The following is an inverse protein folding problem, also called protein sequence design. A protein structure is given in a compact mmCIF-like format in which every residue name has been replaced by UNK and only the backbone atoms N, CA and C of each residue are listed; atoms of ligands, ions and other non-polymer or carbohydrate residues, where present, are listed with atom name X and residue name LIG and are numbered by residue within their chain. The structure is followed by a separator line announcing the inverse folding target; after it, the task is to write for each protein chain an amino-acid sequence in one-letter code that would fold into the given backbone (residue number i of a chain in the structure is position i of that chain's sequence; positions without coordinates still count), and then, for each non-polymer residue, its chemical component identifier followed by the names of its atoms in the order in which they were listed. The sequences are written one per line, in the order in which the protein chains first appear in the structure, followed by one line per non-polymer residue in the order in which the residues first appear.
data_IF_182282458252
#
_entry.id   IF_182282458252
#
_cell.length_a   1.000
_cell.length_b   1.000
_cell.length_c   1.000
_cell.angle_alpha   90.00
_cell.angle_beta   90.00
_cell.angle_gamma   90.00
#
_symmetry.space_group_name_H-M   'P 1'
#
loop_
_entity.id
_entity.type
_entity.pdbx_description
1 polymer ?
#
# COMPACT_ATOMS: atom_id res chain seq x y z
N UNK A 1 10.92 -16.24 9.51
CA UNK A 1 10.47 -15.78 8.53
C UNK A 1 11.80 -14.36 9.34
N UNK A 2 12.13 -13.62 8.28
CA UNK A 2 12.95 -12.78 8.58
C UNK A 2 12.63 -11.48 9.17
N UNK A 3 13.25 -11.06 10.09
CA UNK A 3 12.94 -10.08 10.86
C UNK A 3 13.27 -8.78 10.09
N UNK A 4 11.99 -7.85 9.59
CA UNK A 4 11.80 -6.07 9.75
C UNK A 4 11.13 -5.33 10.05
N UNK A 5 12.21 -5.52 11.71
CA UNK A 5 11.42 -4.51 12.58
C UNK A 5 11.96 -3.26 12.48
N UNK A 6 13.56 -2.62 12.04
CA UNK A 6 13.88 -1.99 11.38
C UNK A 6 13.33 -0.69 10.37
N UNK A 7 12.59 -1.81 9.28
CA UNK A 7 12.39 -1.00 8.00
C UNK A 7 10.42 -0.82 8.51
N UNK A 8 10.34 -0.59 9.77
CA UNK A 8 9.08 -0.10 10.03
C UNK A 8 9.03 1.18 10.88
N UNK A 9 10.65 1.68 11.39
CA UNK A 9 11.06 2.84 12.50
C UNK A 9 11.00 3.76 11.54
N UNK A 10 9.73 4.27 11.16
CA UNK A 10 9.91 5.94 10.66
C UNK A 10 9.89 6.93 11.28
N UNK A 11 10.78 7.93 10.77
CA UNK A 11 11.14 9.40 11.18
C UNK A 11 9.84 9.85 11.71
N UNK A 12 8.83 9.39 10.24
CA UNK A 12 7.73 10.18 10.65
C UNK A 12 6.64 10.09 11.61
N UNK A 13 6.69 8.43 11.95
CA UNK A 13 6.31 8.10 13.18
C UNK A 13 6.72 8.30 14.43
N UNK A 14 8.00 8.45 14.45
CA UNK A 14 8.76 9.14 15.64
C UNK A 14 8.12 10.88 16.29
N UNK A 15 8.23 11.25 14.81
CA UNK A 15 8.05 12.77 15.30
C UNK A 15 6.53 13.49 14.99
N UNK A 16 5.68 12.33 14.95
CA UNK A 16 4.24 12.51 15.00
C UNK A 16 3.26 11.90 15.91
N UNK A 17 3.81 11.20 17.55
CA UNK A 17 3.17 10.76 18.09
C UNK A 17 3.29 9.21 18.54
N UNK A 18 3.77 8.58 17.18
CA UNK A 18 3.44 7.32 17.25
C UNK A 18 4.61 6.43 18.49
N UNK A 19 4.06 5.31 18.89
CA UNK A 19 4.18 4.46 20.16
C UNK A 19 3.85 2.87 18.59
N UNK A 20 5.05 1.86 18.79
CA UNK A 20 4.86 0.67 18.30
C UNK A 20 4.55 0.12 19.66
N UNK A 21 3.45 -0.67 19.25
CA UNK A 21 2.64 -1.87 20.42
C UNK A 21 3.06 -3.02 19.11
N UNK A 22 2.58 -4.35 20.69
CA UNK A 22 2.20 -5.31 19.85
C UNK A 22 1.04 -6.03 20.54
N UNK A 23 0.48 -6.56 19.24
CA UNK A 23 -1.40 -6.75 19.81
C UNK A 23 -1.18 -8.23 20.37
N UNK A 24 -1.80 -8.16 21.42
CA UNK A 24 -1.41 -9.49 22.18
C UNK A 24 -2.43 -10.47 22.04
N UNK A 25 -3.52 -10.16 21.13
CA UNK A 25 -4.59 -11.08 20.62
C UNK A 25 -3.95 -11.82 19.43
N UNK A 26 -3.18 -11.32 18.34
CA UNK A 26 -2.56 -11.78 17.23
C UNK A 26 -0.54 -11.89 17.27
N UNK A 27 -0.19 -11.12 17.66
CA UNK A 27 1.19 -10.84 17.97
C UNK A 27 1.86 -10.09 17.26
N UNK A 28 0.96 -9.26 15.74
CA UNK A 28 1.38 -8.25 15.12
C UNK A 28 1.88 -7.25 15.53
N UNK A 29 2.82 -6.72 15.34
CA UNK A 29 3.31 -4.73 15.43
C UNK A 29 2.91 -4.00 14.92
N UNK A 30 2.37 -2.89 15.38
CA UNK A 30 1.24 -1.76 14.78
C UNK A 30 1.92 -0.62 15.90
N UNK A 31 1.77 0.31 14.89
CA UNK A 31 2.27 1.68 15.06
C UNK A 31 0.74 2.42 15.41
N UNK A 32 0.52 3.50 17.27
CA UNK A 32 -0.99 4.55 17.10
C UNK A 32 0.06 5.54 17.89
N UNK A 33 -0.77 6.69 18.08
CA UNK A 33 -0.75 7.66 18.56
C UNK A 33 -1.62 7.66 20.23
N UNK A 34 -2.11 6.65 20.02
CA UNK A 34 -3.31 6.20 21.24
C UNK A 34 -2.30 5.62 22.47
N UNK A 35 -1.83 5.78 23.46
CA UNK A 35 -0.87 5.22 24.65
C UNK A 35 -1.32 4.13 25.31
N UNK A 36 -2.76 4.25 25.30
CA UNK A 36 -3.60 3.62 26.29
C UNK A 36 -4.35 2.15 25.17
N UNK A 37 -4.29 2.10 23.78
CA UNK A 37 -4.63 1.09 22.77
C UNK A 37 -3.58 -0.39 23.13
N UNK A 38 -4.54 -1.13 23.31
CA UNK A 38 -3.26 -2.73 22.97
C UNK A 38 -3.87 -3.35 21.95
N UNK A 39 -4.93 -3.46 21.19
CA UNK A 39 -5.20 -3.86 19.68
C UNK A 39 -4.71 -3.21 18.67
N UNK A 40 -4.37 -4.58 17.43
CA UNK A 40 -4.22 -3.68 16.17
C UNK A 40 -5.03 -3.18 15.29
N UNK A 41 -6.82 -3.13 15.81
CA UNK A 41 -7.40 -2.13 15.23
C UNK A 41 -8.79 -3.27 14.54
N UNK A 42 -7.96 -4.12 13.90
CA UNK A 42 -8.62 -4.97 12.65
C UNK A 42 -9.13 -6.27 13.29
N UNK A 43 -10.53 -6.65 12.85
CA UNK A 43 -10.64 -8.10 13.37
C UNK A 43 -9.84 -9.50 12.59
N UNK A 44 -9.99 -10.06 13.69
CA UNK A 44 -10.61 -10.83 14.57
C UNK A 44 -10.41 -9.92 16.09
N UNK A 45 -9.45 -8.81 15.98
CA UNK A 45 -8.68 -8.17 17.69
C UNK A 45 -9.69 -6.78 18.00
N UNK A 46 -10.18 -6.38 16.97
CA UNK A 46 -11.29 -5.65 17.27
C UNK A 46 -12.86 -5.66 16.04
N UNK A 47 -13.53 -4.94 16.14
CA UNK A 47 -14.89 -5.01 15.34
C UNK A 47 -14.89 -3.53 14.75
N UNK A 48 -16.15 -3.42 13.97
CA UNK A 48 -16.33 -2.16 13.24
C UNK A 48 -16.97 -1.13 13.87
N UNK A 49 -16.67 -0.04 14.11
CA UNK A 49 -16.92 1.17 14.73
C UNK A 49 -17.52 2.19 13.93
N UNK A 50 -17.50 2.24 12.52
CA UNK A 50 -17.92 3.16 11.61
C UNK A 50 -20.00 2.72 11.22
N UNK A 51 -19.87 1.24 11.71
CA UNK A 51 -21.79 1.69 11.14
C UNK A 51 -22.78 2.43 12.30
N UNK A 52 -23.27 3.29 11.74
CA UNK A 52 -24.23 4.19 11.89
C UNK A 52 -23.41 5.44 12.76
N UNK A 53 -22.39 5.35 12.26
CA UNK A 53 -21.02 6.26 12.65
C UNK A 53 -19.62 6.59 11.88
N UNK A 54 -20.18 7.33 10.73
CA UNK A 54 -19.32 7.25 9.58
C UNK A 54 -18.11 7.20 9.56
N UNK A 55 -17.55 8.49 10.72
CA UNK A 55 -15.91 8.75 10.83
C UNK A 55 -15.31 9.78 10.31
N UNK A 56 -16.19 9.39 8.86
CA UNK A 56 -15.72 11.45 8.03
C UNK A 56 -16.65 12.09 7.91
N UNK A 57 -15.89 13.42 7.94
CA UNK A 57 -16.97 14.25 8.25
C UNK A 57 -18.05 14.57 6.73
N UNK A 58 -18.12 14.36 5.48
CA UNK A 58 -18.99 14.02 4.86
C UNK A 58 -19.27 12.36 3.82
N UNK A 59 -20.43 12.25 3.34
CA UNK A 59 -20.59 11.31 2.74
C UNK A 59 -20.34 11.69 1.50
N UNK A 60 -19.19 10.32 0.95
CA UNK A 60 -19.02 10.47 -1.03
C UNK A 60 -19.64 9.36 -1.37
N UNK A 61 -20.31 9.59 -2.85
CA UNK A 61 -20.39 8.89 -3.58
C UNK A 61 -19.04 8.06 -4.13
N UNK A 62 -19.20 6.84 -4.82
CA UNK A 62 -17.85 6.58 -5.52
C UNK A 62 -17.00 7.47 -6.78
N UNK A 63 -17.98 8.01 -7.23
CA UNK A 63 -17.37 9.19 -8.33
C UNK A 63 -16.33 10.51 -7.65
N UNK A 64 -16.68 10.83 -6.59
CA UNK A 64 -16.43 11.90 -5.61
C UNK A 64 -15.41 11.85 -4.89
N UNK A 65 -15.36 10.08 -4.14
CA UNK A 65 -14.64 10.05 -3.48
C UNK A 65 -13.12 9.61 -4.60
N UNK A 66 -13.83 9.14 -5.95
CA UNK A 66 -12.55 9.19 -6.51
C UNK A 66 -12.08 10.44 -7.04
N UNK A 67 -12.83 11.37 -7.40
CA UNK A 67 -12.30 12.59 -7.79
C UNK A 67 -11.39 13.48 -6.89
N UNK A 68 -11.90 12.65 -5.42
CA UNK A 68 -11.44 13.59 -3.98
C UNK A 68 -9.86 13.19 -3.88
N UNK A 69 -9.63 11.52 -4.42
CA UNK A 69 -8.28 10.88 -4.13
C UNK A 69 -7.10 11.57 -4.90
N UNK A 70 -7.84 11.50 -6.23
CA UNK A 70 -6.98 12.07 -7.38
C UNK A 70 -6.53 13.31 -7.25
N UNK A 71 -7.72 14.11 -7.07
CA UNK A 71 -7.30 15.96 -7.10
C UNK A 71 -6.18 15.77 -6.18
N UNK A 72 -6.33 15.66 -5.07
CA UNK A 72 -5.39 15.32 -3.75
C UNK A 72 -3.31 15.07 -4.32
N UNK A 73 -3.43 14.15 -5.11
CA UNK A 73 -2.35 13.75 -5.48
C UNK A 73 -1.81 14.62 -6.79
N UNK A 74 -2.83 15.10 -7.43
CA UNK A 74 -2.60 16.01 -8.50
C UNK A 74 -2.48 17.27 -8.09
N UNK A 75 -2.99 17.68 -7.06
CA UNK A 75 -2.70 18.53 -6.33
C UNK A 75 -0.43 19.00 -5.46
N UNK A 76 -0.17 17.68 -5.65
CA UNK A 76 1.17 17.19 -5.03
C UNK A 76 2.29 16.93 -5.70
N UNK A 77 1.96 17.22 -7.16
CA UNK A 77 2.28 17.23 -8.46
C UNK A 77 2.38 15.56 -8.58
N UNK A 78 1.55 14.61 -8.42
CA UNK A 78 1.22 13.20 -8.78
C UNK A 78 0.84 13.36 -10.23
N UNK A 79 1.31 12.99 -11.56
CA UNK A 79 0.28 12.82 -12.59
C UNK A 79 -0.59 11.71 -12.69
N UNK A 80 -1.91 12.65 -12.99
CA UNK A 80 -2.89 11.21 -13.37
C UNK A 80 -2.93 10.19 -14.22
N UNK A 81 -2.84 9.19 -14.29
CA UNK A 81 -3.03 8.06 -15.19
C UNK A 81 -4.25 7.63 -15.38
N UNK A 82 -4.85 7.37 -16.77
CA UNK A 82 -6.20 6.49 -16.70
C UNK A 82 -5.85 5.34 -16.41
N UNK A 83 -7.18 4.77 -16.38
CA UNK A 83 -7.10 3.05 -16.02
C UNK A 83 -6.86 2.18 -16.89
N UNK A 84 -5.49 1.17 -16.88
CA UNK A 84 -5.96 0.07 -17.57
C UNK A 84 -6.82 -0.82 -17.16
N UNK A 85 -7.17 -1.58 -18.59
CA UNK A 85 -8.31 -2.86 -18.67
C UNK A 85 -8.03 -4.01 -18.08
N UNK A 86 -8.50 -4.18 -16.94
CA UNK A 86 -8.96 -5.47 -16.27
C UNK A 86 -8.08 -6.71 -16.77
N UNK A 87 -7.90 -6.68 -17.70
CA UNK A 87 -7.40 -7.92 -18.68
C UNK A 87 -5.82 -7.93 -19.15
N UNK A 88 -5.44 -8.63 -17.72
CA UNK A 88 -3.61 -7.75 -17.56
C UNK A 88 -3.18 -8.73 -18.62
N UNK A 89 -3.68 -9.88 -19.41
CA UNK A 89 -3.06 -10.54 -20.32
C UNK A 89 -2.49 -9.89 -21.38
N UNK A 90 -2.85 -8.42 -21.49
CA UNK A 90 -2.63 -7.82 -22.63
C UNK A 90 -1.05 -6.85 -22.75
N UNK A 91 -0.49 -6.89 -21.35
CA UNK A 91 0.67 -6.86 -21.43
C UNK A 91 1.59 -7.29 -20.81
N UNK A 92 1.09 -8.76 -20.31
CA UNK A 92 2.09 -9.73 -18.47
C UNK A 92 1.31 -11.40 -19.22
N UNK A 93 2.12 -11.83 -19.47
CA UNK A 93 2.12 -13.35 -19.84
C UNK A 93 1.83 -14.39 -18.75
N UNK A 94 2.01 -14.00 -17.22
CA UNK A 94 2.20 -14.59 -15.80
C UNK A 94 0.73 -14.46 -14.83
N UNK A 95 0.00 -13.57 -15.43
CA UNK A 95 -1.71 -13.65 -14.43
C UNK A 95 -2.74 -13.13 -15.59
N UNK A 96 -3.81 -13.28 -15.59
CA UNK A 96 -4.94 -13.37 -16.41
C UNK A 96 -5.74 -11.98 -16.03
N UNK A 97 -5.79 -11.64 -15.11
CA UNK A 97 -6.42 -10.00 -14.32
C UNK A 97 -5.74 -9.26 -13.48
N UNK A 98 -6.24 -8.11 -13.47
CA UNK A 98 -5.69 -7.08 -12.43
C UNK A 98 -6.27 -7.30 -11.41
N UNK A 99 -4.67 -7.54 -10.32
CA UNK A 99 -5.51 -7.59 -8.93
C UNK A 99 -4.95 -6.58 -7.80
N UNK A 100 -4.20 -5.76 -8.49
CA UNK A 100 -3.81 -4.40 -7.73
C UNK A 100 -3.27 -3.36 -8.72
N UNK A 101 -3.29 -2.27 -8.57
CA UNK A 101 -2.81 -1.17 -9.20
C UNK A 101 -0.98 -1.53 -9.93
N UNK A 102 -0.38 -1.65 -9.19
CA UNK A 102 1.05 -1.69 -9.47
C UNK A 102 1.14 -2.90 -10.80
N UNK A 103 0.28 -4.15 -10.77
CA UNK A 103 -0.24 -5.10 -12.02
C UNK A 103 0.48 -4.12 -13.56
N UNK A 104 -0.26 -2.72 -13.48
CA UNK A 104 -0.23 -2.40 -14.60
C UNK A 104 1.32 -2.11 -14.80
N UNK A 105 2.02 -2.24 -13.81
CA UNK A 105 3.67 -1.56 -14.35
C UNK A 105 4.53 -2.55 -14.49
N UNK A 106 3.78 -4.14 -13.43
CA UNK A 106 4.82 -5.07 -13.51
C UNK A 106 4.41 -6.06 -15.30
N UNK A 107 6.01 -6.91 -15.87
CA UNK A 107 7.46 -6.39 -15.08
C UNK A 107 8.33 -5.72 -15.43
N UNK A 108 7.49 -4.81 -16.59
CA UNK A 108 8.86 -4.09 -17.36
C UNK A 108 9.45 -2.79 -16.72
N UNK A 109 8.25 -1.97 -16.11
CA UNK A 109 8.49 -0.94 -15.36
C UNK A 109 9.19 -1.20 -13.94
N UNK A 110 8.35 -2.03 -13.54
CA UNK A 110 9.15 -2.32 -11.89
C UNK A 110 10.39 -2.90 -11.83
N UNK A 111 11.36 -3.65 -13.11
CA UNK A 111 12.17 -3.97 -13.15
C UNK A 111 13.30 -2.94 -14.16
N UNK A 112 12.36 -2.06 -14.21
CA UNK A 112 13.24 -0.80 -14.67
C UNK A 112 14.05 -0.35 -16.36
N UNK A 113 13.25 -1.91 -16.86
CA UNK A 113 13.69 -1.85 -17.98
C UNK A 113 12.68 -0.58 -18.96
N UNK A 114 11.57 -0.18 -18.64
CA UNK A 114 10.64 0.58 -19.13
C UNK A 114 10.43 1.72 -18.48
N UNK A 115 10.31 3.40 -18.65
CA UNK A 115 9.94 4.32 -17.76
C UNK A 115 8.78 3.80 -17.37
N UNK A 116 8.24 4.14 -16.29
CA UNK A 116 6.92 4.13 -15.72
C UNK A 116 6.09 5.31 -16.46
N UNK A 117 4.74 5.81 -17.06
CA UNK A 117 4.37 6.89 -18.06
C UNK A 117 4.36 7.76 -17.19
N UNK A 118 4.27 8.13 -15.79
CA UNK A 118 4.76 9.70 -14.88
C UNK A 118 5.51 9.11 -13.72
N UNK A 119 6.61 9.87 -13.36
CA UNK A 119 7.20 9.66 -11.85
C UNK A 119 7.12 11.06 -10.83
N UNK A 120 6.42 11.37 -9.58
CA UNK A 120 5.26 10.11 -9.13
C UNK A 120 4.05 10.35 -10.06
N UNK A 121 3.06 9.03 -9.92
CA UNK A 121 1.67 9.12 -10.34
C UNK A 121 0.85 8.69 -9.77
N UNK A 122 -0.59 8.88 -9.79
CA UNK A 122 -1.85 8.84 -9.22
C UNK A 122 -2.90 8.14 -10.07
N UNK A 123 -3.87 7.08 -9.77
CA UNK A 123 -4.67 6.35 -11.00
C UNK A 123 -5.68 5.59 -10.11
N UNK A 124 -7.12 5.81 -10.48
CA UNK A 124 -7.83 4.63 -9.57
C UNK A 124 -7.87 3.57 -10.64
N UNK A 125 -7.70 2.11 -10.14
CA UNK A 125 -7.28 1.34 -10.96
C UNK A 125 -8.53 0.11 -10.62
N UNK A 126 -9.33 -0.30 -11.83
CA UNK A 126 -10.43 -2.15 -11.59
C UNK A 126 -9.47 -2.47 -11.28
N UNK A 127 -10.08 -3.23 -10.42
CA UNK A 127 -9.13 -4.28 -9.80
C UNK A 127 -10.42 -5.89 -9.47
N UNK A 128 -10.01 -7.39 -10.23
CA UNK A 128 -10.59 -8.02 -10.08
C UNK A 128 -9.50 -9.34 -8.99
N UNK A 129 -10.17 -9.51 -7.71
CA UNK A 129 -9.76 -10.63 -6.86
C UNK A 129 -10.68 -11.81 -7.27
N UNK A 130 -10.10 -12.97 -7.55
CA UNK A 130 -10.83 -14.36 -6.89
C UNK A 130 -10.40 -14.68 -6.14
N UNK A 131 -9.58 -14.39 -5.41
CA UNK A 131 -8.63 -15.84 -4.44
C UNK A 131 -9.63 -15.18 -3.53
N UNK A 132 -10.60 -14.30 -2.99
CA UNK A 132 -11.66 -13.98 -1.62
C UNK A 132 -13.11 -14.32 -1.84
N UNK A 133 -13.36 -14.71 -3.19
CA UNK A 133 -14.72 -15.39 -3.59
C UNK A 133 -15.39 -16.07 -2.48
N UNK A 134 -14.71 -17.03 -1.37
CA UNK A 134 -15.66 -17.30 -0.59
C UNK A 134 -16.08 -16.10 0.56
N UNK A 135 -15.37 -15.51 1.03
CA UNK A 135 -15.96 -14.15 1.89
C UNK A 135 -16.29 -12.97 1.51
N UNK A 136 -16.86 -12.81 -0.29
CA UNK A 136 -17.80 -12.18 -0.90
C UNK A 136 -18.70 -12.41 0.25
N UNK A 137 -19.67 -11.18 0.03
CA UNK A 137 -21.32 -11.03 1.11
C UNK A 137 -21.29 -11.91 2.34
N UNK A 138 -19.96 -12.65 2.97
CA UNK A 138 -20.00 -12.78 4.07
C UNK A 138 -19.33 -11.87 4.97
N UNK A 139 -18.73 -11.22 4.92
CA UNK A 139 -17.60 -10.24 5.63
C UNK A 139 -17.92 -8.60 5.73
N UNK A 140 -19.01 -8.32 4.48
CA UNK A 140 -19.58 -7.21 4.61
C UNK A 140 -18.39 -6.17 3.61
N UNK A 141 -17.15 -6.42 3.54
CA UNK A 141 -15.81 -5.90 3.27
C UNK A 141 -15.37 -6.20 1.84
N UNK A 142 -15.20 -7.75 1.73
CA UNK A 142 -14.93 -7.95 0.54
C UNK A 142 -15.90 -8.09 -0.47
N UNK A 143 -15.20 -7.46 -1.55
CA UNK A 143 -15.51 -8.09 -3.00
C UNK A 143 -14.97 -8.67 -4.27
N UNK A 144 -15.76 -9.19 -4.82
CA UNK A 144 -15.34 -9.86 -6.37
C UNK A 144 -13.96 -8.54 -7.09
N UNK A 145 -14.83 -7.62 -7.74
CA UNK A 145 -14.57 -6.05 -8.00
C UNK A 145 -14.72 -4.76 -7.52
N UNK A 146 -13.30 -4.39 -6.97
CA UNK A 146 -13.20 -2.78 -6.83
C UNK A 146 -12.56 -2.14 -7.49
N UNK A 147 -12.42 -0.42 -7.20
CA UNK A 147 -11.27 -0.09 -7.53
C UNK A 147 -10.10 0.14 -6.88
N UNK A 148 -8.87 -0.27 -7.00
CA UNK A 148 -8.16 0.69 -6.18
C UNK A 148 -7.17 1.83 -6.75
N UNK A 149 -7.41 2.87 -5.91
CA UNK A 149 -6.50 3.92 -6.00
C UNK A 149 -5.53 3.17 -4.93
N UNK A 150 -3.94 4.44 -6.27
CA UNK A 150 -2.90 4.48 -5.77
C UNK A 150 -1.90 5.36 -6.38
N UNK A 151 -0.94 5.76 -5.65
CA UNK A 151 -0.10 6.52 -5.79
C UNK A 151 1.65 5.82 -5.75
N UNK A 152 2.19 5.96 -7.32
CA UNK A 152 2.98 5.51 -7.09
C UNK A 152 4.38 6.24 -7.36
N UNK A 153 5.45 5.92 -6.53
CA UNK A 153 6.78 6.48 -6.87
C UNK A 153 7.63 5.07 -7.62
N UNK A 154 8.89 5.21 -8.28
CA UNK A 154 9.75 4.46 -8.98
C UNK A 154 10.86 5.29 -8.70
N UNK A 155 11.74 4.30 -7.78
CA UNK A 155 13.30 5.44 -7.08
C UNK A 155 14.37 4.36 -7.56
N UNK A 156 15.45 4.45 -7.54
CA UNK A 156 16.96 3.98 -8.03
C UNK A 156 17.75 4.23 -6.32
N UNK A 157 18.29 3.20 -5.96
CA UNK A 157 19.02 3.34 -5.23
C UNK A 157 20.35 4.47 -5.18
N UNK A 158 21.08 5.47 -3.95
CA UNK A 158 22.24 5.83 -4.20
C UNK A 158 23.23 5.36 -4.77
N UNK A 159 24.30 5.85 -6.06
CA UNK A 159 25.09 4.97 -6.80
C UNK A 159 25.35 4.13 -7.66
N UNK A 160 23.99 4.03 -8.02
CA UNK A 160 23.33 2.97 -10.03
C UNK A 160 23.51 4.31 -10.50
N UNK A 161 24.27 3.90 -11.51
CA UNK A 161 24.43 4.71 -12.29
C UNK A 161 23.48 4.96 -13.40
N UNK A 162 23.55 6.49 -13.89
CA UNK A 162 21.66 7.37 -14.26
C UNK A 162 21.24 6.31 -16.26
N UNK A 163 22.64 5.79 -16.74
CA UNK A 163 22.39 4.57 -17.85
C UNK A 163 21.56 3.54 -17.31
N UNK A 164 21.59 3.01 -16.07
CA UNK A 164 21.53 1.18 -15.87
C UNK A 164 19.86 1.39 -16.12
N UNK A 165 18.98 2.02 -15.32
CA UNK A 165 17.34 2.03 -15.28
C UNK A 165 16.85 3.19 -16.22
N UNK A 166 15.65 2.58 -16.84
CA UNK A 166 14.79 3.48 -17.21
C UNK A 166 14.31 4.86 -15.88
N UNK A 167 14.60 5.02 -15.24
CA UNK A 167 14.06 5.93 -13.99
C UNK A 167 15.56 6.31 -13.44
N UNK A 168 15.92 6.98 -12.94
CA UNK A 168 16.81 7.19 -11.74
C UNK A 168 16.19 8.21 -10.59
N UNK A 169 17.18 8.03 -9.28
CA UNK A 169 16.95 9.03 -8.18
C UNK A 169 15.73 8.46 -7.67
N UNK A 170 16.02 9.40 -6.40
CA UNK A 170 14.11 9.08 -5.19
C UNK A 170 13.76 10.20 -5.77
N UNK A 171 12.06 9.81 -5.47
CA UNK A 171 11.23 11.09 -5.50
C UNK A 171 10.59 10.87 -4.03
N UNK A 172 10.20 10.26 -3.39
CA UNK A 172 9.83 9.94 -1.80
C UNK A 172 10.40 8.54 -1.59
N UNK A 173 10.01 8.46 -0.53
CA UNK A 173 10.01 6.98 0.54
C UNK A 173 9.24 6.21 1.65
N UNK A 174 9.96 5.80 2.43
CA UNK A 174 8.82 5.45 3.66
C UNK A 174 7.53 6.64 4.59
N UNK A 175 8.70 7.63 4.83
CA UNK A 175 7.70 8.66 5.80
C UNK A 175 6.90 9.82 5.05
N UNK A 176 7.42 9.81 4.11
CA UNK A 176 6.29 10.42 3.13
C UNK A 176 5.26 9.93 2.68
N UNK A 177 5.02 8.43 2.12
CA UNK A 177 4.14 7.77 1.98
C UNK A 177 3.13 7.89 2.87
N UNK A 178 3.43 7.70 4.12
CA UNK A 178 2.73 7.41 5.48
C UNK A 178 2.47 9.02 5.99
N UNK A 179 3.09 10.20 5.24
CA UNK A 179 2.58 11.23 5.81
C UNK A 179 1.38 11.75 4.97
N UNK A 180 1.10 11.44 3.24
CA UNK A 180 0.55 11.69 2.56
C UNK A 180 -0.94 10.56 2.87
N UNK A 181 -1.24 9.70 3.19
CA UNK A 181 -1.91 8.69 3.82
C UNK A 181 -2.59 9.74 5.55
N UNK A 182 -1.81 9.89 5.85
CA UNK A 182 -2.45 10.49 7.22
C UNK A 182 -3.08 11.74 6.54
N UNK A 183 -2.69 12.64 5.62
CA UNK A 183 -2.98 13.85 5.31
C UNK A 183 -4.69 14.20 4.82
N UNK A 184 -4.07 12.71 3.82
CA UNK A 184 -5.34 12.63 2.68
C UNK A 184 -6.29 12.12 4.33
N UNK A 185 -6.35 11.67 4.61
CA UNK A 185 -7.45 11.04 6.15
C UNK A 185 -7.73 11.92 6.78
N UNK A 186 -7.49 13.29 7.21
CA UNK A 186 -7.46 14.28 8.21
C UNK A 186 -7.79 15.08 7.46
N UNK A 187 -7.72 15.26 5.36
CA UNK A 187 -8.86 16.16 5.03
C UNK A 187 -10.01 16.06 5.02
N UNK A 188 -9.91 14.32 4.99
CA UNK A 188 -11.30 13.93 4.92
C UNK A 188 -12.03 13.81 5.82
N UNK A 189 -11.57 14.26 6.93
CA UNK A 189 -12.25 14.51 8.43
C UNK A 189 -12.22 13.30 9.43
N UNK A 190 -11.11 12.37 9.28
CA UNK A 190 -10.97 11.49 10.60
C UNK A 190 -10.03 11.73 11.50
N UNK A 191 -10.43 11.17 12.30
CA UNK A 191 -9.62 11.47 13.85
C UNK A 191 -8.27 10.90 13.57
N UNK A 192 -7.12 10.92 13.42
CA UNK A 192 -5.85 10.90 13.54
C UNK A 192 -5.61 9.76 14.31
N UNK A 193 -5.85 9.84 15.76
CA UNK A 193 -5.56 9.72 16.83
C UNK A 193 -7.09 7.86 16.92
N UNK A 194 -7.58 7.38 15.93
CA UNK A 194 -7.87 6.39 15.28
C UNK A 194 -7.51 5.29 14.52
N UNK A 195 -6.85 5.53 14.17
CA UNK A 195 -5.65 5.10 13.15
C UNK A 195 -4.56 4.43 13.61
N UNK A 196 -4.75 3.30 13.13
CA UNK A 196 -3.14 2.26 13.42
C UNK A 196 -2.61 2.04 12.16
N UNK A 197 -1.39 1.36 12.19
CA UNK A 197 -0.81 1.19 11.30
C UNK A 197 0.47 -0.09 11.43
N UNK A 198 -0.14 -0.88 10.86
CA UNK A 198 -0.16 -2.49 11.33
C UNK A 198 1.40 -3.04 10.32
N UNK A 199 2.25 -3.50 10.39
CA UNK A 199 3.15 -4.06 9.93
C UNK A 199 2.35 -5.53 9.56
N UNK A 200 3.02 -5.80 8.05
CA UNK A 200 2.58 -6.58 7.58
C UNK A 200 3.59 -7.26 6.17
N UNK A 201 4.21 -7.72 6.14
CA UNK A 201 5.15 -7.84 4.72
C UNK A 201 4.59 -8.61 3.77
N UNK A 202 4.53 -7.57 2.68
CA UNK A 202 4.07 -7.64 1.41
C UNK A 202 4.52 -8.71 0.90
N UNK A 203 3.85 -9.56 -0.04
CA UNK A 203 4.59 -10.52 -1.35
C UNK A 203 3.70 -10.38 -2.72
N UNK A 204 3.99 -10.23 -4.06
CA UNK A 204 3.26 -10.85 -4.77
C UNK A 204 3.86 -10.44 -6.14
N UNK A 205 3.75 -10.95 -7.35
CA UNK A 205 4.12 -10.70 -8.56
C UNK A 205 5.45 -11.04 -8.97
N UNK A 206 5.76 -11.71 -8.33
CA UNK A 206 7.56 -11.79 -8.04
C UNK A 206 8.12 -10.86 -7.01
N UNK A 207 8.14 -9.68 -6.77
CA UNK A 207 8.56 -8.79 -5.77
C UNK A 207 7.78 -8.91 -4.49
N UNK A 208 8.75 -8.16 -3.37
CA UNK A 208 8.06 -8.11 -2.04
C UNK A 208 9.06 -6.93 -1.42
N UNK A 209 8.17 -6.48 -0.27
CA UNK A 209 8.73 -5.68 0.69
C UNK A 209 8.20 -5.43 2.24
N UNK A 210 8.11 -4.67 2.69
CA UNK A 210 8.00 -4.45 4.42
C UNK A 210 6.55 -3.30 3.79
N UNK A 211 5.59 -3.93 4.58
CA UNK A 211 4.28 -3.20 3.81
C UNK A 211 3.76 -3.18 5.57
N UNK A 212 2.73 -1.92 5.33
CA UNK A 212 2.50 -1.01 6.78
C UNK A 212 0.77 -0.91 6.00
N UNK A 213 -0.58 -1.63 6.61
CA UNK A 213 -1.83 -1.61 6.65
C UNK A 213 -2.56 -0.52 7.92
N UNK A 214 -3.15 0.43 6.64
CA UNK A 214 -3.55 1.45 7.66
C UNK A 214 -5.42 0.98 7.99
N UNK A 215 -5.15 1.00 9.21
CA UNK A 215 -6.64 0.93 9.68
C UNK A 215 -7.35 1.96 10.24
N UNK A 216 -8.62 1.98 10.23
CA UNK A 216 -9.08 3.05 10.65
C UNK A 216 -11.09 2.48 10.81
N UNK A 217 -10.90 2.76 12.40
CA UNK A 217 -12.44 2.27 13.32
C UNK A 217 -13.13 0.59 12.64
N UNK A 218 -11.95 -0.26 12.63
CA UNK A 218 -12.06 -1.59 12.42
C UNK A 218 -11.85 -2.28 10.85
N UNK A 219 -11.85 -1.69 10.36
CA UNK A 219 -11.44 -1.55 8.67
C UNK A 219 -10.40 -1.26 7.98
N UNK A 220 -9.24 -2.19 7.65
CA UNK A 220 -8.45 -1.71 6.66
C UNK A 220 -8.92 -0.90 5.91
N UNK A 221 -8.32 0.48 5.27
CA UNK A 221 -8.59 1.46 4.37
C UNK A 221 -7.51 1.54 3.46
N UNK A 222 -6.66 1.42 3.41
CA UNK A 222 -5.06 1.17 2.85
C UNK A 222 -4.05 0.38 3.29
N UNK A 223 -3.15 -0.16 2.48
CA UNK A 223 -1.91 -1.06 2.27
C UNK A 223 -1.13 -0.17 1.75
N UNK A 224 0.20 0.37 2.28
CA UNK A 224 1.33 0.83 1.84
C UNK A 224 2.27 -0.07 1.94
N UNK A 225 2.77 -0.51 0.70
CA UNK A 225 3.83 -1.66 0.20
C UNK A 225 5.49 -0.64 0.16
N UNK A 226 6.33 -1.46 0.31
CA UNK A 226 7.69 -0.44 0.05
C UNK A 226 8.41 -1.72 -0.88
N UNK A 227 8.14 -1.78 -1.61
CA UNK A 227 8.54 -3.12 -2.73
C UNK A 227 9.79 -2.49 -2.87
N UNK A 228 10.87 -3.70 -2.25
CA UNK A 228 12.55 -2.87 -2.32
C UNK A 228 13.11 -4.90 -2.96
N UNK A 229 11.98 -5.59 -2.70
CA UNK A 229 13.14 -7.13 -3.18
C UNK A 229 12.25 -7.50 -4.37
N UNK A 230 13.28 -8.70 -4.93
CA UNK A 230 12.66 -9.94 -5.92
C UNK A 230 12.64 -10.78 -5.42
N UNK A 231 11.89 -11.89 -6.07
CA UNK A 231 12.65 -13.12 -5.60
C UNK A 231 13.53 -13.93 -5.98
N UNK A 232 14.59 -14.33 -5.27
CA UNK A 232 15.30 -15.14 -5.37
C UNK A 232 16.01 -16.28 -4.53
N UNK A 233 15.98 -17.62 -5.22
CA UNK A 233 16.22 -18.94 -4.17
C UNK A 233 17.87 -18.62 -3.30
N UNK A 234 18.61 -17.82 -3.65
CA UNK A 234 20.02 -17.40 -2.83
C UNK A 234 19.72 -16.59 -1.97
N UNK A 235 18.79 -15.92 -1.84
CA UNK A 235 18.32 -14.54 -1.30
C UNK A 235 18.17 -14.59 -0.09
N UNK A 236 19.12 -13.17 1.04
CA UNK A 236 19.11 -13.94 2.02
C UNK A 236 17.50 -13.59 2.83
N UNK A 237 16.28 -12.95 2.54
CA UNK A 237 15.25 -12.94 3.46
C UNK A 237 14.17 -14.11 2.86
N UNK A 238 13.54 -14.29 3.87
CA UNK A 238 12.85 -15.50 3.81
C UNK A 238 11.06 -15.19 4.13
N UNK A 239 10.42 -15.22 3.53
CA UNK A 239 8.85 -14.18 3.35
C UNK A 239 7.63 -15.16 3.64
N UNK A 240 6.48 -14.33 3.83
CA UNK A 240 5.52 -15.43 4.31
C UNK A 240 4.84 -16.32 2.82
N UNK A 241 5.25 -16.07 2.22
CA UNK A 241 5.10 -17.20 0.67
C UNK A 241 6.01 -18.34 1.08
N UNK A 242 7.07 -18.29 2.44
CA UNK A 242 8.10 -19.35 1.91
C UNK A 242 9.09 -19.46 1.05
N UNK A 243 9.09 -18.47 0.46
CA UNK A 243 10.10 -18.07 -0.83
C UNK A 243 11.21 -16.75 -0.08
N UNK A 244 12.91 -17.49 -1.12
CA UNK A 244 13.86 -16.03 -0.50
C UNK A 244 13.54 -15.26 -1.55
N UNK A 245 14.23 -13.81 -1.12
CA UNK A 245 14.58 -12.68 -1.35
C UNK A 245 15.75 -11.68 -1.37
N UNK A 246 16.26 -11.24 -2.40
CA UNK A 246 17.13 -10.41 -2.50
C UNK A 246 16.92 -9.05 -2.50
N UNK A 247 17.56 -7.88 -1.96
CA UNK A 247 17.06 -6.90 -2.26
C UNK A 247 17.46 -5.99 -3.46
N UNK A 248 16.89 -5.41 -4.32
CA UNK A 248 16.70 -4.75 -5.80
C UNK A 248 17.39 -3.02 -5.77
N UNK A 249 18.35 -3.06 -6.31
CA UNK A 249 18.33 -1.61 -6.58
C UNK A 249 18.05 -0.94 -7.58
N UNK A 250 16.26 -0.71 -7.66
CA UNK A 250 15.18 -0.57 -7.72
C UNK A 250 14.23 -0.36 -6.41
N UNK A 251 13.70 0.70 -5.97
CA UNK A 251 12.41 0.57 -4.74
C UNK A 251 11.57 1.10 -5.00
N UNK A 252 10.31 1.21 -4.67
CA UNK A 252 8.99 1.55 -5.59
C UNK A 252 7.87 1.52 -4.11
N UNK A 253 7.18 3.01 -4.35
CA UNK A 253 5.99 3.13 -3.37
C UNK A 253 5.11 2.65 -4.19
N UNK A 254 4.42 1.35 -3.18
CA UNK A 254 3.33 0.85 -4.08
C UNK A 254 2.34 0.85 -2.77
N UNK A 255 1.29 1.67 -3.29
CA UNK A 255 -0.40 2.18 -2.30
C UNK A 255 -1.39 1.77 -3.25
N UNK A 256 -2.56 1.10 -2.27
CA UNK A 256 -3.74 0.99 -2.73
C UNK A 256 -4.64 1.32 -1.41
N UNK A 257 -5.99 1.78 -1.64
CA UNK A 257 -7.03 2.30 -1.39
C UNK A 257 -8.20 1.90 -1.73
N UNK A 258 -8.99 1.23 -0.93
CA UNK A 258 -10.21 0.80 -1.54
C UNK A 258 -11.20 1.13 -1.03
#
# INVERSE_FOLDING_TARGET
MSDLEEEYRLDYFRENGFHRMECPECGVGFWTREETRRTCGEPPCDTYTFIDNPGFDEEFTLEEMREQFLSFFEERDHERIEPYPVAANRWRDDVLLTQASIYDFQPLVTSGKTPPPANPLTISQPCIRMQDIDNVGKTGRHTMAFEMMAHHAFNTREGVPEDEYAYHGEVYWKDQTVEYCDTLMEEMGADLNEITYIEDPWVGGGNAGPAIEMVYRGLELATLVFMSMEQDPEGDYLLKDGNRYSKMDTYIVDTGYG
#
